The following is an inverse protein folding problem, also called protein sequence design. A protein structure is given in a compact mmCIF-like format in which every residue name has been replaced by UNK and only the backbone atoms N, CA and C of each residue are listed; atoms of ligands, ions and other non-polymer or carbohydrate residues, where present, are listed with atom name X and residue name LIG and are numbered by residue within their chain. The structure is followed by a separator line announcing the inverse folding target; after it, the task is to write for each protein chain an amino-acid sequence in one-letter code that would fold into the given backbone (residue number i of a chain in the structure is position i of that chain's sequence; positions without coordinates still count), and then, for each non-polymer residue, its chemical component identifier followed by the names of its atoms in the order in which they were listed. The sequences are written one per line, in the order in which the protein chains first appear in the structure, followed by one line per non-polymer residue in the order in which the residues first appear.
data_IF_613998078241
#
_entry.id   IF_613998078241
#
_cell.length_a   1.000
_cell.length_b   1.000
_cell.length_c   1.000
_cell.angle_alpha   90.00
_cell.angle_beta   90.00
_cell.angle_gamma   90.00
#
_symmetry.space_group_name_H-M   'P 1'
#
loop_
_entity.id
_entity.type
_entity.pdbx_description
1 polymer ?
#
# COMPACT_ATOMS: atom_id res chain seq x y z
N UNK A 1 69.60 -5.06 10.32
CA UNK A 1 69.02 -5.05 9.26
C UNK A 1 68.12 -6.15 9.06
N UNK A 2 68.10 -7.36 9.23
CA UNK A 2 67.20 -8.68 9.41
C UNK A 2 65.94 -8.66 10.12
N UNK A 3 65.88 -8.04 11.50
CA UNK A 3 64.32 -7.25 12.17
C UNK A 3 63.69 -6.68 11.39
N UNK A 4 63.80 -5.54 10.35
CA UNK A 4 63.32 -4.59 9.87
C UNK A 4 62.70 -5.03 8.80
N UNK A 5 63.04 -5.97 8.16
CA UNK A 5 62.64 -6.80 7.09
C UNK A 5 61.65 -7.76 7.80
N UNK A 6 61.72 -8.59 8.65
CA UNK A 6 60.91 -9.20 9.02
C UNK A 6 59.02 -8.56 9.91
N UNK A 7 59.44 -7.10 10.43
CA UNK A 7 58.55 -6.44 10.50
C UNK A 7 57.72 -5.76 9.68
N UNK A 8 58.47 -5.39 8.28
CA UNK A 8 57.70 -4.98 6.95
C UNK A 8 56.97 -6.35 6.24
N UNK A 9 57.49 -7.30 6.68
CA UNK A 9 56.93 -8.26 6.04
C UNK A 9 55.51 -8.77 6.75
N UNK A 10 55.47 -8.44 7.65
CA UNK A 10 54.09 -9.12 8.89
C UNK A 10 53.18 -8.08 8.79
N UNK A 11 53.41 -6.37 8.25
CA UNK A 11 52.77 -5.65 8.22
C UNK A 11 51.85 -5.37 6.69
N UNK A 12 52.61 -5.96 5.84
CA UNK A 12 52.30 -5.87 4.49
C UNK A 12 51.11 -7.17 4.33
N UNK A 13 51.68 -8.68 5.40
CA UNK A 13 50.69 -8.84 5.05
C UNK A 13 49.32 -9.33 5.94
N UNK A 14 49.71 -8.00 7.05
CA UNK A 14 48.12 -7.52 7.77
C UNK A 14 47.39 -7.05 7.07
N UNK A 15 47.97 -6.26 6.26
CA UNK A 15 47.20 -5.14 5.39
C UNK A 15 46.14 -5.53 3.76
N UNK A 16 46.69 -7.46 4.37
CA UNK A 16 45.83 -8.24 2.85
C UNK A 16 44.68 -8.69 3.49
N UNK A 17 44.43 -8.69 4.92
CA UNK A 17 43.05 -8.91 5.49
C UNK A 17 42.33 -8.22 5.76
N UNK A 18 42.57 -6.54 5.54
CA UNK A 18 41.31 -6.14 5.20
C UNK A 18 40.67 -5.79 3.97
N UNK A 19 40.02 -5.75 4.18
CA UNK A 19 38.53 -6.08 3.26
C UNK A 19 37.41 -4.92 2.77
N UNK A 20 36.62 -4.88 2.46
CA UNK A 20 35.31 -3.88 2.08
C UNK A 20 34.40 -4.49 2.30
N UNK A 21 33.01 -4.52 3.78
CA UNK A 21 32.05 -4.93 3.72
C UNK A 21 31.27 -4.81 2.51
N UNK A 22 30.87 -5.69 1.50
CA UNK A 22 29.83 -5.67 1.05
C UNK A 22 28.64 -5.69 0.59
N UNK A 23 28.39 -6.40 1.76
CA UNK A 23 26.95 -6.24 2.87
C UNK A 23 25.88 -5.24 3.09
N UNK A 24 26.18 -4.27 2.25
CA UNK A 24 25.25 -3.10 2.53
C UNK A 24 24.17 -2.52 1.58
N UNK A 25 23.43 -3.67 0.92
CA UNK A 25 21.96 -3.74 0.33
C UNK A 25 20.81 -3.55 1.20
N UNK A 26 20.70 -4.16 2.62
CA UNK A 26 19.67 -3.33 3.48
C UNK A 26 19.46 -2.04 3.81
N UNK A 27 18.18 -1.71 3.87
CA UNK A 27 18.31 0.01 3.52
C UNK A 27 18.24 0.41 4.63
N UNK A 28 18.77 1.44 4.84
CA UNK A 28 19.36 1.66 6.24
C UNK A 28 18.02 2.88 7.04
N UNK A 29 16.89 3.23 5.26
CA UNK A 29 16.02 4.07 5.96
C UNK A 29 14.85 3.40 6.57
N UNK A 30 14.29 2.48 6.14
CA UNK A 30 13.45 1.47 6.68
C UNK A 30 13.94 0.76 7.99
N UNK A 31 12.89 0.17 8.79
CA UNK A 31 13.34 -0.97 9.44
C UNK A 31 12.82 -2.61 8.91
N UNK A 32 13.94 -3.28 9.69
CA UNK A 32 13.66 -4.38 9.03
C UNK A 32 12.72 -5.58 9.22
N UNK A 33 11.75 -6.20 8.72
CA UNK A 33 10.57 -6.86 8.35
C UNK A 33 10.36 -7.55 9.45
N UNK A 34 11.28 -7.96 10.67
CA UNK A 34 11.19 -8.54 12.13
C UNK A 34 10.69 -7.51 13.12
N UNK A 35 11.67 -6.06 12.86
CA UNK A 35 10.66 -5.09 13.79
C UNK A 35 9.65 -4.41 13.56
N UNK A 36 8.91 -4.77 12.25
CA UNK A 36 7.35 -4.39 11.99
C UNK A 36 6.59 -5.46 12.33
N UNK A 37 6.00 -4.98 13.33
CA UNK A 37 4.81 -5.94 14.15
C UNK A 37 3.42 -5.11 13.43
N UNK A 38 2.25 -6.03 14.10
CA UNK A 38 1.24 -5.77 13.65
C UNK A 38 0.47 -4.84 13.93
N UNK A 39 1.21 -4.47 15.09
CA UNK A 39 0.54 -3.29 15.22
C UNK A 39 1.27 -1.65 14.90
N UNK A 40 2.00 -1.83 14.33
CA UNK A 40 2.46 -0.93 13.99
C UNK A 40 2.01 -0.26 12.45
N UNK A 41 1.40 -1.63 11.58
CA UNK A 41 0.87 -1.79 10.55
C UNK A 41 -0.33 -1.14 10.70
N UNK A 42 -1.19 -2.02 11.54
CA UNK A 42 -2.92 -2.22 11.44
C UNK A 42 -3.13 -0.77 11.64
N UNK A 43 -3.37 0.59 12.34
CA UNK A 43 -4.00 2.08 12.01
C UNK A 43 -3.51 2.70 10.83
N UNK A 44 -2.31 2.28 9.93
CA UNK A 44 -2.37 2.49 8.43
C UNK A 44 -3.65 1.96 7.55
N UNK A 45 -4.04 0.63 8.00
CA UNK A 45 -5.42 0.18 7.35
C UNK A 45 -6.49 1.71 7.27
N UNK A 46 -6.76 1.88 8.89
CA UNK A 46 -7.66 3.08 8.76
C UNK A 46 -7.15 4.19 7.97
N UNK A 47 -6.19 4.55 8.55
CA UNK A 47 -5.92 5.88 7.61
C UNK A 47 -5.77 5.94 6.03
N UNK A 48 -5.55 4.46 5.49
CA UNK A 48 -5.83 4.58 4.27
C UNK A 48 -7.30 4.84 3.97
N UNK A 49 -8.14 3.74 4.19
CA UNK A 49 -9.54 3.86 4.65
C UNK A 49 -10.17 5.32 4.49
N UNK A 50 -9.98 5.86 5.36
CA UNK A 50 -10.14 7.25 5.69
C UNK A 50 -9.78 8.16 4.58
N UNK A 51 -8.50 8.24 3.96
CA UNK A 51 -8.30 9.03 3.12
C UNK A 51 -9.20 9.02 1.81
N UNK A 52 -9.75 7.90 1.50
CA UNK A 52 -9.87 7.57 0.79
C UNK A 52 -11.31 7.67 0.34
N UNK A 53 -12.15 7.35 1.49
CA UNK A 53 -13.73 7.17 1.72
C UNK A 53 -14.17 8.45 2.14
N UNK A 54 -13.14 9.20 2.93
CA UNK A 54 -13.32 10.83 3.51
C UNK A 54 -12.57 11.75 2.51
N UNK A 55 -12.08 11.14 1.35
CA UNK A 55 -11.81 12.03 0.32
C UNK A 55 -11.91 12.42 -0.88
N UNK A 56 -11.22 11.67 -2.26
CA UNK A 56 -11.35 11.61 -3.34
C UNK A 56 -12.97 10.91 -3.63
N UNK A 57 -13.65 9.62 -2.70
CA UNK A 57 -14.29 9.10 -3.20
C UNK A 57 -15.85 9.73 -2.66
N UNK A 58 -15.48 10.40 -1.51
CA UNK A 58 -16.81 11.25 -0.62
C UNK A 58 -16.78 12.21 -1.37
N UNK A 59 -15.63 12.89 -2.15
CA UNK A 59 -15.92 14.11 -3.20
C UNK A 59 -16.82 14.28 -4.42
N UNK A 60 -16.38 12.86 -5.22
CA UNK A 60 -17.52 12.42 -6.56
C UNK A 60 -19.11 12.35 -5.59
N UNK A 61 -18.72 11.35 -5.22
CA UNK A 61 -19.70 10.74 -4.41
C UNK A 61 -21.00 12.35 -3.85
N UNK A 62 -20.67 13.33 -3.45
CA UNK A 62 -21.37 14.53 -3.12
C UNK A 62 -21.93 15.20 -4.60
N UNK A 63 -21.30 15.10 -5.16
CA UNK A 63 -21.53 15.68 -6.30
C UNK A 63 -22.91 14.80 -6.56
N UNK A 64 -22.70 13.29 -7.22
CA UNK A 64 -23.59 12.50 -7.02
C UNK A 64 -24.92 12.56 -6.84
N UNK A 65 -24.92 12.63 -5.69
CA UNK A 65 -25.98 12.82 -4.49
C UNK A 65 -26.23 14.16 -4.16
N UNK A 66 -26.08 15.34 -5.10
CA UNK A 66 -26.10 16.38 -5.71
C UNK A 66 -26.54 17.12 -4.45
N UNK A 67 -25.19 17.40 -3.42
CA UNK A 67 -25.02 17.95 -1.58
C UNK A 67 -24.39 19.02 -2.31
N UNK A 68 -23.62 19.50 -3.42
CA UNK A 68 -23.13 20.52 -3.96
C UNK A 68 -22.90 20.44 -5.40
N UNK A 69 -22.18 21.96 -5.59
CA UNK A 69 -22.04 21.95 -6.58
C UNK A 69 -20.47 22.78 -6.97
N UNK A 70 -20.06 22.72 -8.02
CA UNK A 70 -18.88 23.49 -8.27
C UNK A 70 -19.16 25.49 -8.46
N UNK A 71 -18.53 25.81 -7.92
CA UNK A 71 -18.33 27.40 -7.75
C UNK A 71 -18.32 28.09 -8.83
N UNK A 72 -19.24 28.87 -9.08
CA UNK A 72 -19.39 29.63 -10.52
C UNK A 72 -18.15 30.14 -10.95
N UNK A 73 -16.97 30.86 -10.10
CA UNK A 73 -15.67 31.67 -10.37
C UNK A 73 -14.31 30.25 -10.75
N UNK A 74 -14.78 29.19 -10.32
CA UNK A 74 -13.75 27.90 -10.39
C UNK A 74 -14.27 26.81 -11.18
N UNK A 75 -13.20 26.09 -11.81
CA UNK A 75 -13.51 25.29 -12.81
C UNK A 75 -12.68 23.92 -12.52
N UNK A 76 -12.62 23.32 -10.83
CA UNK A 76 -11.70 22.25 -10.87
C UNK A 76 -13.13 20.80 -11.16
N UNK A 77 -14.03 20.97 -10.89
CA UNK A 77 -14.83 19.64 -10.74
C UNK A 77 -15.72 20.03 -11.93
N UNK A 78 -15.93 20.62 -12.92
CA UNK A 78 -16.39 20.74 -13.88
C UNK A 78 -16.80 19.76 -14.51
N UNK A 79 -16.07 18.61 -15.16
CA UNK A 79 -16.29 17.25 -15.60
C UNK A 79 -17.10 16.55 -14.66
N UNK A 80 -16.81 16.50 -12.69
CA UNK A 80 -17.66 15.56 -12.16
C UNK A 80 -19.41 16.49 -11.84
N UNK A 81 -19.58 17.85 -12.43
CA UNK A 81 -20.73 18.32 -12.15
C UNK A 81 -21.26 18.24 -13.45
N UNK A 82 -21.06 18.01 -14.84
CA UNK A 82 -21.41 17.82 -16.19
C UNK A 82 -21.21 16.75 -16.53
N UNK A 83 -21.18 15.61 -15.94
CA UNK A 83 -21.02 14.09 -16.26
C UNK A 83 -20.13 13.92 -17.44
N UNK A 84 -19.03 14.91 -17.66
CA UNK A 84 -18.60 14.84 -18.79
C UNK A 84 -16.79 14.29 -18.62
N UNK A 85 -16.78 13.37 -17.42
CA UNK A 85 -15.15 12.73 -17.10
C UNK A 85 -15.16 11.42 -17.76
N UNK A 86 -14.42 10.75 -18.20
CA UNK A 86 -14.22 9.68 -18.83
C UNK A 86 -12.95 8.34 -17.82
N UNK A 87 -12.93 7.26 -18.36
CA UNK A 87 -11.97 6.65 -17.84
C UNK A 87 -10.73 6.88 -17.23
N UNK A 88 -9.69 8.11 -18.37
CA UNK A 88 -8.97 8.42 -18.32
C UNK A 88 -9.13 9.78 -17.85
N UNK A 89 -10.35 10.16 -17.52
CA UNK A 89 -10.00 11.18 -15.86
C UNK A 89 -9.28 10.81 -14.64
N UNK A 90 -9.51 9.57 -14.40
CA UNK A 90 -8.85 8.91 -13.51
C UNK A 90 -9.51 9.41 -11.97
N UNK A 91 -10.88 9.46 -11.77
CA UNK A 91 -11.51 10.03 -10.76
C UNK A 91 -11.78 9.43 -9.15
N UNK A 92 -10.69 8.21 -9.77
CA UNK A 92 -10.85 7.27 -8.58
C UNK A 92 -9.44 6.47 -8.21
N UNK A 93 -8.55 6.51 -9.35
CA UNK A 93 -7.13 6.16 -9.28
C UNK A 93 -6.38 6.09 -8.17
N UNK A 94 -6.41 7.30 -7.71
CA UNK A 94 -5.50 7.64 -6.18
C UNK A 94 -6.20 6.47 -5.28
N UNK A 95 -7.86 6.36 -5.23
CA UNK A 95 -8.01 5.93 -4.30
C UNK A 95 -8.07 4.55 -4.42
N UNK A 96 -8.14 4.04 -5.77
CA UNK A 96 -8.19 2.56 -5.95
C UNK A 96 -6.40 1.97 -5.30
N UNK A 97 -5.71 2.97 -5.50
CA UNK A 97 -3.98 2.82 -5.24
C UNK A 97 -4.23 2.53 -3.87
N UNK A 98 -4.77 3.49 -3.06
CA UNK A 98 -4.78 3.34 -1.85
C UNK A 98 -5.18 2.45 -1.08
N UNK A 99 -6.18 2.16 -1.49
CA UNK A 99 -7.02 0.79 -1.31
C UNK A 99 -6.36 -0.62 -1.56
N UNK A 100 -5.74 -0.92 -2.58
CA UNK A 100 -4.77 -2.44 -3.56
C UNK A 100 -3.65 -2.28 -2.31
N UNK A 101 -2.96 -1.30 -2.81
CA UNK A 101 -1.61 -1.31 -2.53
C UNK A 101 -1.18 -0.98 -1.39
N UNK A 102 -2.21 -0.13 -0.03
CA UNK A 102 -1.79 0.35 1.04
C UNK A 102 -2.79 -0.63 1.53
N UNK A 103 -4.09 -0.32 1.96
CA UNK A 103 -5.19 -0.91 3.28
C UNK A 103 -5.39 -2.64 2.78
N UNK A 104 -5.34 -2.68 1.98
CA UNK A 104 -5.50 -4.54 1.53
C UNK A 104 -4.15 -4.92 1.73
N UNK A 105 -3.20 -4.61 1.09
CA UNK A 105 -1.91 -5.40 1.35
C UNK A 105 -1.38 -5.18 2.80
N UNK A 106 -1.72 -4.22 3.82
CA UNK A 106 -1.38 -4.18 4.99
C UNK A 106 -2.11 -5.03 5.97
N UNK A 107 -3.67 -4.77 5.51
CA UNK A 107 -4.40 -6.00 6.20
C UNK A 107 -4.02 -7.43 6.00
N UNK A 108 -3.33 -7.42 4.59
CA UNK A 108 -2.47 -8.65 4.45
C UNK A 108 -1.41 -9.08 5.42
N UNK A 109 -0.76 -8.14 5.54
CA UNK A 109 0.63 -8.23 6.19
C UNK A 109 -0.23 -8.56 7.95
N UNK A 110 -0.91 -8.08 8.53
CA UNK A 110 -1.71 -7.87 9.83
C UNK A 110 -2.09 -9.76 9.91
N UNK A 111 -2.92 -9.95 8.68
CA UNK A 111 -3.50 -11.27 8.76
C UNK A 111 -2.28 -12.35 8.96
N UNK A 112 -1.05 -12.23 8.20
CA UNK A 112 0.01 -13.19 8.07
C UNK A 112 0.26 -13.05 9.22
N UNK A 113 1.06 -11.98 10.12
CA UNK A 113 1.72 -11.72 11.14
C UNK A 113 1.01 -11.73 12.28
N UNK A 114 -0.28 -11.35 12.41
CA UNK A 114 -0.76 -11.42 14.20
C UNK A 114 -1.54 -12.80 14.47
N UNK A 115 -1.47 -13.29 15.50
CA UNK A 115 -2.07 -14.64 16.00
C UNK A 115 -3.04 -14.67 16.99
N UNK A 116 -3.72 -13.18 17.13
CA UNK A 116 -4.88 -12.22 18.34
C UNK A 116 -5.69 -12.60 17.48
N UNK A 117 -7.17 -13.40 17.78
CA UNK A 117 -8.01 -13.73 17.13
C UNK A 117 -8.85 -12.52 16.76
N UNK A 118 -8.75 -11.27 17.92
CA UNK A 118 -9.72 -9.83 18.17
C UNK A 118 -8.81 -9.25 17.18
N UNK A 119 -7.41 -8.89 16.43
CA UNK A 119 -6.62 -8.38 16.19
C UNK A 119 -6.94 -8.29 14.33
N UNK A 120 -7.17 -10.00 14.28
CA UNK A 120 -7.48 -10.66 12.56
C UNK A 120 -8.92 -10.37 12.58
N UNK A 121 -10.00 -10.17 13.60
CA UNK A 121 -11.19 -10.15 13.50
C UNK A 121 -11.45 -8.69 13.29
N UNK A 122 -11.09 -7.77 13.50
CA UNK A 122 -10.81 -6.31 13.63
C UNK A 122 -10.15 -5.91 12.06
N UNK A 123 -9.31 -6.48 11.55
CA UNK A 123 -8.80 -6.35 10.54
C UNK A 123 -9.56 -7.10 9.22
N UNK A 124 -10.38 -8.15 9.26
CA UNK A 124 -10.88 -9.13 8.15
C UNK A 124 -12.39 -7.57 8.24
N UNK A 125 -12.55 -7.11 9.21
CA UNK A 125 -13.88 -6.20 8.89
C UNK A 125 -13.25 -5.03 8.52
N UNK A 126 -12.42 -4.65 8.69
CA UNK A 126 -11.96 -3.17 7.61
C UNK A 126 -11.62 -3.93 6.37
N UNK A 127 -11.17 -4.83 5.81
CA UNK A 127 -11.12 -6.10 4.45
C UNK A 127 -12.31 -5.95 4.15
N UNK A 128 -13.18 -6.34 4.59
CA UNK A 128 -14.64 -6.67 3.93
C UNK A 128 -15.05 -4.72 3.54
N UNK A 129 -15.30 -4.05 4.45
CA UNK A 129 -15.59 -2.86 3.95
C UNK A 129 -14.97 -2.55 2.92
N UNK A 130 -13.60 -2.59 2.76
CA UNK A 130 -12.98 -1.87 1.62
C UNK A 130 -13.47 -2.30 0.18
N UNK A 131 -13.96 -3.82 0.10
CA UNK A 131 -14.20 -4.26 -0.88
C UNK A 131 -15.99 -4.21 -1.41
N UNK A 132 -16.39 -3.75 -0.20
CA UNK A 132 -17.93 -3.02 -0.19
C UNK A 132 -17.54 -2.00 -1.08
N UNK A 133 -16.96 -1.13 -0.43
CA UNK A 133 -16.50 0.26 -1.16
C UNK A 133 -16.12 0.16 -2.83
N UNK A 134 -15.30 -0.91 -2.87
CA UNK A 134 -14.88 -1.67 -4.55
C UNK A 134 -16.09 -1.52 -5.29
N UNK A 135 -17.10 -2.53 -4.81
CA UNK A 135 -18.12 -3.28 -5.40
C UNK A 135 -18.83 -2.18 -5.53
N UNK A 136 -18.87 -1.22 -4.64
CA UNK A 136 -20.59 -0.29 -4.65
C UNK A 136 -20.25 1.15 -5.98
N UNK A 137 -18.78 1.03 -6.39
CA UNK A 137 -18.33 2.11 -7.43
C UNK A 137 -18.12 1.58 -8.67
N UNK A 138 -17.28 0.23 -8.59
CA UNK A 138 -17.32 -0.84 -9.79
C UNK A 138 -18.01 -2.23 -10.32
N UNK A 139 -19.10 -2.48 -9.29
CA UNK A 139 -19.50 -3.25 -9.81
C UNK A 139 -19.09 -5.21 -9.39
N UNK A 140 -17.92 -4.43 -10.00
CA UNK A 140 -16.83 -6.17 -9.50
C UNK A 140 -15.67 -5.52 -9.55
N UNK A 141 -14.64 -5.83 -8.68
CA UNK A 141 -13.82 -5.88 -8.24
C UNK A 141 -12.36 -7.25 -8.19
N UNK A 142 -11.29 -6.76 -8.33
CA UNK A 142 -10.13 -8.24 -8.20
C UNK A 142 -10.16 -8.71 -6.56
N UNK A 143 -10.79 -9.65 -6.24
CA UNK A 143 -10.94 -10.61 -4.87
C UNK A 143 -10.35 -11.52 -4.56
N UNK A 144 -10.40 -12.64 -5.36
CA UNK A 144 -10.01 -14.07 -5.52
C UNK A 144 -8.61 -14.16 -5.68
N UNK A 145 -8.31 -13.58 -6.71
CA UNK A 145 -7.03 -13.35 -7.29
C UNK A 145 -6.18 -12.36 -6.85
N UNK A 146 -6.74 -11.42 -5.64
CA UNK A 146 -6.07 -10.06 -5.52
C UNK A 146 -4.65 -10.57 -4.74
N UNK A 147 -4.05 -9.12 -4.27
CA UNK A 147 -3.12 -9.35 -3.25
C UNK A 147 -1.48 -10.43 -3.59
N UNK A 148 -1.82 -11.34 -4.63
CA UNK A 148 -0.44 -12.03 -5.08
C UNK A 148 0.85 -11.52 -5.84
N UNK A 149 0.85 -10.28 -5.88
CA UNK A 149 1.62 -9.78 -6.08
C UNK A 149 2.80 -10.18 -7.35
N UNK A 150 4.04 -10.70 -7.54
CA UNK A 150 4.93 -11.78 -8.76
C UNK A 150 4.11 -13.19 -8.87
N UNK A 151 3.48 -13.80 -8.05
CA UNK A 151 2.55 -14.87 -8.29
C UNK A 151 1.57 -14.63 -9.50
N UNK A 152 0.47 -13.56 -8.99
CA UNK A 152 -0.53 -13.45 -10.19
C UNK A 152 -0.31 -11.54 -10.60
N UNK A 153 0.61 -10.81 -11.34
CA UNK A 153 0.42 -9.19 -11.56
C UNK A 153 -0.90 -8.95 -12.10
N UNK A 154 -2.08 -9.84 -12.54
CA UNK A 154 -3.24 -9.79 -13.41
C UNK A 154 -4.23 -10.56 -13.30
N UNK A 155 -5.15 -9.83 -11.96
CA UNK A 155 -6.00 -10.39 -10.96
C UNK A 155 -7.28 -10.54 -11.76
N UNK A 156 -7.59 -11.54 -12.21
CA UNK A 156 -9.32 -11.45 -12.44
C UNK A 156 -10.24 -10.52 -11.55
N UNK A 157 -11.36 -9.36 -12.55
CA UNK A 157 -12.00 -8.66 -11.75
C UNK A 157 -13.29 -10.47 -10.90
N UNK A 158 -13.66 -10.08 -10.14
CA UNK A 158 -14.60 -11.32 -9.42
C UNK A 158 -15.86 -10.30 -9.32
N UNK A 159 -16.79 -10.99 -9.93
CA UNK A 159 -18.65 -9.99 -9.97
C UNK A 159 -18.66 -9.67 -8.41
N UNK A 160 -19.12 -8.53 -8.43
CA UNK A 160 -19.64 -8.01 -6.81
C UNK A 160 -20.53 -8.94 -5.96
N UNK A 161 -21.40 -9.92 -6.33
CA UNK A 161 -21.62 -11.04 -5.60
C UNK A 161 -20.72 -11.75 -4.80
N UNK A 162 -19.80 -12.09 -5.78
CA UNK A 162 -18.32 -12.87 -5.22
C UNK A 162 -17.53 -12.35 -4.30
N UNK A 163 -17.82 -10.66 -4.20
CA UNK A 163 -16.71 -9.85 -3.54
C UNK A 163 -17.21 -9.58 -1.87
N UNK A 164 -18.74 -9.57 -1.94
CA UNK A 164 -19.61 -9.44 -0.59
C UNK A 164 -20.28 -10.15 0.29
#
# INVERSE_FOLDING_TARGET
MKMKKILLTISTAAFMFVGCDLDINDNPNYPQDDQVTPDLIFPAIQGSIAATVGGEIYNYAGFFSQYFEQMPEANQYNQLATYTFTESSQEMDYSYRIIYAGALEDAQQVLNKSKNTADRFATTVLRAYIFQVLVDNMGACPYTEALQGNANATPKWDDGEDCV
#
